data_IF_756384791933
#
_entry.id   IF_756384791933
#
_cell.length_a   1.000
_cell.length_b   1.000
_cell.length_c   1.000
_cell.angle_alpha   90.00
_cell.angle_beta   90.00
_cell.angle_gamma   90.00
#
_symmetry.space_group_name_H-M   'P 1'
#
loop_
_entity.id
_entity.type
_entity.pdbx_description
1 polymer ?
#
# COMPACT_ATOMS: atom_id res chain seq x y z
N UNK A 1 -25.27 -8.53 -16.18
CA UNK A 1 -25.63 -7.40 -15.95
C UNK A 1 -24.13 -7.31 -15.07
N UNK A 2 -22.91 -6.61 -15.29
CA UNK A 2 -21.73 -6.18 -15.18
C UNK A 2 -21.93 -5.45 -14.22
N UNK A 3 -21.89 -5.40 -12.90
CA UNK A 3 -21.69 -4.00 -11.57
C UNK A 3 -19.90 -3.71 -11.80
N UNK A 4 -19.71 -2.29 -12.49
CA UNK A 4 -18.34 -2.44 -12.32
C UNK A 4 -17.62 -2.35 -10.97
N UNK A 5 -16.75 -2.89 -10.30
CA UNK A 5 -16.05 -3.01 -8.95
C UNK A 5 -15.05 -1.59 -8.90
N UNK A 6 -15.63 -1.27 -8.15
CA UNK A 6 -14.92 0.38 -7.67
C UNK A 6 -14.00 0.11 -6.53
N UNK A 7 -12.62 0.39 -6.72
CA UNK A 7 -12.01 -0.05 -5.87
C UNK A 7 -11.31 2.12 -5.06
N UNK A 8 -11.55 1.82 -4.10
CA UNK A 8 -11.23 3.41 -3.68
C UNK A 8 -9.98 2.95 -2.32
N UNK A 9 -8.57 3.33 -2.94
CA UNK A 9 -7.97 3.77 -1.53
C UNK A 9 -7.38 4.83 -0.80
N UNK A 10 -7.07 5.33 0.19
CA UNK A 10 -7.53 6.60 0.71
C UNK A 10 -5.57 6.48 1.47
N UNK A 11 -5.02 8.04 1.21
CA UNK A 11 -4.05 7.87 1.77
C UNK A 11 -3.77 9.56 2.63
N UNK A 12 -3.41 9.35 3.57
CA UNK A 12 -3.07 10.98 3.79
C UNK A 12 -1.89 11.46 2.72
N UNK A 13 -1.72 12.34 2.70
CA UNK A 13 -1.11 13.43 1.53
C UNK A 13 -0.17 12.60 1.21
N UNK A 14 -0.48 12.28 -0.20
CA UNK A 14 0.62 11.72 -1.00
C UNK A 14 2.03 12.37 -0.50
N UNK A 15 2.96 11.69 0.49
CA UNK A 15 3.99 11.89 0.56
C UNK A 15 5.01 11.85 -0.99
N UNK A 16 4.65 12.82 -1.82
CA UNK A 16 5.57 13.31 -2.87
C UNK A 16 6.57 13.60 -1.75
N UNK A 17 7.59 12.82 -2.17
CA UNK A 17 9.16 13.13 -2.33
C UNK A 17 9.02 14.29 -3.21
N UNK A 18 8.98 15.44 -3.58
CA UNK A 18 9.27 15.75 -5.09
C UNK A 18 10.80 15.54 -5.29
N UNK A 19 11.67 15.09 -4.38
CA UNK A 19 12.47 13.90 -4.25
C UNK A 19 12.63 12.79 -3.50
N UNK A 20 12.36 11.75 -3.33
CA UNK A 20 13.45 11.06 -3.02
C UNK A 20 14.78 11.07 -3.69
N UNK A 21 15.27 12.62 -3.14
CA UNK A 21 17.11 12.36 -3.44
C UNK A 21 17.11 11.73 -2.56
N UNK A 22 17.51 10.32 -3.18
CA UNK A 22 18.65 9.39 -2.41
C UNK A 22 19.81 10.51 -2.88
N UNK A 23 20.04 11.31 -2.05
CA UNK A 23 21.65 11.70 -2.55
C UNK A 23 22.64 10.82 -1.61
N UNK A 24 23.07 10.44 -2.23
CA UNK A 24 24.72 8.88 -2.12
C UNK A 24 25.20 10.58 -1.98
N UNK A 25 25.83 10.26 -0.86
CA UNK A 25 27.21 11.14 -0.44
C UNK A 25 28.17 10.21 0.56
N UNK A 26 29.56 10.21 0.26
CA UNK A 26 30.45 9.21 1.19
C UNK A 26 30.33 8.83 2.40
N UNK A 27 30.25 10.06 3.21
CA UNK A 27 29.62 9.99 4.34
C UNK A 27 28.06 10.35 4.97
N UNK A 28 28.03 10.36 6.49
CA UNK A 28 27.08 11.52 6.67
C UNK A 28 27.59 12.41 7.10
N UNK A 29 27.14 13.92 6.42
CA UNK A 29 27.80 14.88 6.51
C UNK A 29 27.68 15.15 8.44
N UNK A 30 28.53 16.07 8.85
CA UNK A 30 28.73 16.38 9.83
C UNK A 30 28.06 17.92 10.16
N UNK A 31 27.54 18.70 10.81
CA UNK A 31 27.08 19.87 10.67
C UNK A 31 27.72 21.02 10.70
N UNK A 32 27.60 21.86 9.48
CA UNK A 32 28.01 23.11 8.63
C UNK A 32 29.16 22.59 7.60
N UNK A 33 29.27 21.40 7.47
CA UNK A 33 29.64 20.38 6.52
C UNK A 33 29.35 20.44 5.32
N UNK A 34 29.97 20.82 4.08
CA UNK A 34 29.60 20.62 2.69
C UNK A 34 29.89 19.54 2.06
N UNK A 35 29.17 18.62 1.61
CA UNK A 35 29.36 17.19 1.09
C UNK A 35 28.48 17.29 -0.80
N UNK A 36 29.32 17.05 -1.77
CA UNK A 36 28.69 16.55 -3.04
C UNK A 36 27.70 15.42 -3.29
N UNK A 37 26.85 15.22 -3.54
CA UNK A 37 26.04 13.91 -3.33
C UNK A 37 26.47 13.76 -4.88
N UNK A 38 27.01 12.24 -5.00
CA UNK A 38 27.21 11.15 -6.15
C UNK A 38 25.56 10.84 -7.08
N UNK A 39 24.93 11.35 -6.94
CA UNK A 39 23.78 11.18 -7.07
C UNK A 39 22.33 11.37 -6.39
N UNK A 40 21.21 11.59 -7.52
CA UNK A 40 19.84 12.06 -7.02
C UNK A 40 18.80 11.25 -7.49
N UNK A 41 18.21 10.85 -6.49
CA UNK A 41 16.92 10.30 -7.03
C UNK A 41 15.22 10.68 -6.63
N UNK A 42 14.64 10.78 -7.28
CA UNK A 42 13.45 11.70 -7.34
C UNK A 42 12.28 10.34 -7.42
N UNK A 43 11.05 9.84 -6.33
CA UNK A 43 9.64 9.26 -6.44
C UNK A 43 8.98 9.72 -5.75
N UNK A 44 7.93 9.35 -6.16
CA UNK A 44 6.62 9.37 -5.63
C UNK A 44 6.51 8.50 -4.14
N UNK A 45 6.29 9.05 -3.05
CA UNK A 45 6.37 8.15 -2.25
C UNK A 45 4.41 7.91 -1.56
N UNK A 46 4.48 7.25 -0.17
CA UNK A 46 3.11 7.25 -0.07
C UNK A 46 2.96 5.65 0.03
N UNK A 47 2.05 4.67 0.79
CA UNK A 47 1.68 3.46 0.72
C UNK A 47 0.57 3.29 0.14
N UNK A 48 -0.65 3.96 0.21
CA UNK A 48 -1.89 3.59 -1.00
C UNK A 48 -1.46 3.96 -2.08
N UNK A 49 -0.28 5.24 -2.87
CA UNK A 49 -0.16 5.82 -4.08
C UNK A 49 0.69 4.41 -4.41
N UNK A 50 1.62 4.17 -3.98
CA UNK A 50 2.44 2.63 -4.13
C UNK A 50 1.52 1.91 -4.26
N UNK A 51 1.21 1.09 -3.85
CA UNK A 51 -0.34 0.14 -3.79
C UNK A 51 -1.25 0.06 -5.20
N UNK A 52 -1.65 1.41 -5.63
CA UNK A 52 -2.70 1.79 -6.63
C UNK A 52 -1.26 1.45 -7.77
N UNK A 53 -0.19 1.76 -8.21
CA UNK A 53 0.57 1.60 -8.84
C UNK A 53 1.11 0.13 -9.34
N UNK A 54 1.05 -0.53 -8.54
CA UNK A 54 1.11 -1.83 -8.49
C UNK A 54 -0.08 -2.87 -8.57
N UNK A 55 -1.14 -2.24 -8.37
CA UNK A 55 -2.25 -3.02 -8.63
C UNK A 55 -2.49 -2.74 -9.74
N UNK A 56 -2.69 -1.16 -10.53
CA UNK A 56 -2.74 -0.85 -11.86
C UNK A 56 -2.24 -1.63 -12.64
N UNK A 57 -1.13 -1.90 -12.28
CA UNK A 57 -0.21 -2.80 -13.64
C UNK A 57 -1.07 -3.81 -13.74
N UNK A 58 -1.09 -5.00 -12.36
CA UNK A 58 -1.93 -5.99 -12.13
C UNK A 58 -2.99 -6.13 -13.13
N UNK A 59 -3.87 -5.05 -12.92
CA UNK A 59 -5.20 -4.95 -13.46
C UNK A 59 -4.93 -4.72 -15.19
N UNK A 60 -4.18 -3.97 -15.85
CA UNK A 60 -3.62 -3.87 -17.10
C UNK A 60 -3.25 -5.23 -17.62
N UNK A 61 -2.31 -6.11 -16.95
CA UNK A 61 -1.99 -7.10 -17.73
C UNK A 61 -3.33 -8.36 -17.71
N UNK A 62 -3.96 -8.41 -16.91
CA UNK A 62 -5.27 -9.44 -16.70
C UNK A 62 -6.31 -8.73 -17.60
N UNK A 63 -6.02 -7.33 -18.13
CA UNK A 63 -7.36 -6.84 -18.73
C UNK A 63 -6.86 -7.25 -20.85
N UNK A 64 -5.91 -7.41 -20.51
CA UNK A 64 -5.21 -7.78 -21.89
C UNK A 64 -5.43 -9.05 -22.03
N UNK A 65 -5.38 -10.07 -20.91
CA UNK A 65 -5.86 -11.81 -21.57
C UNK A 65 -7.24 -12.16 -21.57
N UNK A 66 -8.20 -10.79 -20.66
CA UNK A 66 -9.53 -11.22 -20.71
C UNK A 66 -10.54 -9.89 -21.17
N UNK A 67 -10.44 -8.99 -21.45
CA UNK A 67 -10.74 -8.03 -22.05
C UNK A 67 -12.25 -6.59 -20.77
N UNK A 68 -11.59 -7.22 -19.39
CA UNK A 68 -13.00 -7.05 -18.63
C UNK A 68 -12.81 -5.70 -17.85
N UNK A 69 -13.72 -4.51 -18.11
CA UNK A 69 -13.05 -3.36 -17.49
C UNK A 69 -13.69 -3.24 -15.66
N UNK A 70 -13.44 -4.19 -14.85
CA UNK A 70 -14.24 -4.95 -13.53
C UNK A 70 -14.21 -3.94 -12.46
N UNK A 71 -12.37 -3.14 -12.83
CA UNK A 71 -11.57 -2.56 -11.47
C UNK A 71 -11.75 -1.16 -12.17
N UNK A 72 -12.78 0.01 -10.79
CA UNK A 72 -11.93 1.25 -11.34
C UNK A 72 -10.90 1.89 -9.94
N UNK A 73 -9.56 1.74 -9.97
CA UNK A 73 -8.92 2.17 -8.41
C UNK A 73 -8.95 3.98 -8.67
N UNK A 74 -9.66 4.38 -7.43
CA UNK A 74 -9.83 5.91 -6.75
C UNK A 74 -8.51 6.14 -6.19
N UNK A 75 -7.58 7.39 -6.23
CA UNK A 75 -7.36 7.49 -5.10
C UNK A 75 -7.59 8.53 -4.21
N UNK A 76 -8.17 8.73 -2.72
CA UNK A 76 -8.01 10.26 -2.39
C UNK A 76 -7.53 10.36 -0.83
N UNK A 77 -6.85 11.34 -1.28
CA UNK A 77 -5.74 12.35 -0.77
C UNK A 77 -6.16 13.56 -0.63
N UNK A 78 -5.05 14.06 0.39
CA UNK A 78 -4.50 15.63 0.48
C UNK A 78 -3.94 15.90 -0.66
N UNK A 79 -4.21 16.34 -1.62
CA UNK A 79 -2.93 17.33 -2.37
C UNK A 79 -2.44 18.77 -2.30
N UNK A 80 -1.63 18.98 -2.42
CA UNK A 80 -1.81 20.75 -3.10
C UNK A 80 -2.29 21.32 -3.58
N UNK A 81 -2.37 22.33 -4.22
CA UNK A 81 -3.22 23.50 -4.69
C UNK A 81 -3.19 22.44 -6.27
N UNK A 82 -4.68 22.47 -7.12
CA UNK A 82 -4.60 21.87 -7.86
C UNK A 82 -3.91 22.43 -9.53
N UNK A 83 -2.76 23.63 -9.35
CA UNK A 83 -2.06 23.92 -10.16
C UNK A 83 -1.11 24.05 -9.87
N UNK A 84 -0.69 23.52 -8.43
CA UNK A 84 0.90 23.48 -8.28
C UNK A 84 1.45 22.43 -9.21
N UNK A 85 2.16 22.89 -9.94
CA UNK A 85 3.41 21.83 -10.54
C UNK A 85 3.59 20.40 -9.85
N UNK A 86 3.67 20.56 -8.59
CA UNK A 86 4.19 19.53 -7.35
C UNK A 86 2.56 18.36 -7.31
N UNK A 87 1.54 19.07 -7.87
CA UNK A 87 0.54 17.88 -8.44
C UNK A 87 0.54 17.56 -9.80
N UNK A 88 0.83 17.89 -10.85
CA UNK A 88 0.98 17.62 -11.57
C UNK A 88 2.07 16.37 -11.62
N UNK A 89 3.00 16.65 -11.71
CA UNK A 89 4.48 15.97 -10.86
C UNK A 89 3.36 14.48 -10.55
N UNK A 90 2.87 14.34 -9.49
CA UNK A 90 2.21 13.46 -8.78
C UNK A 90 1.61 12.80 -9.61
N UNK A 91 0.65 13.19 -10.21
CA UNK A 91 -0.41 12.38 -11.34
C UNK A 91 0.15 11.87 -12.30
N UNK A 92 1.26 12.47 -13.02
CA UNK A 92 1.67 12.09 -13.62
C UNK A 92 2.70 10.99 -13.67
N UNK A 93 3.00 10.63 -12.65
CA UNK A 93 4.32 9.77 -12.02
C UNK A 93 3.41 8.44 -11.91
N UNK A 94 2.04 8.38 -12.13
CA UNK A 94 1.50 6.94 -12.58
C UNK A 94 1.57 6.54 -13.71
N UNK A 95 1.93 7.05 -14.98
CA UNK A 95 2.05 6.85 -16.30
C UNK A 95 1.13 7.40 -16.96
N UNK A 96 1.30 6.89 -18.46
CA UNK A 96 0.28 7.52 -19.23
C UNK A 96 -0.59 6.57 -19.17
N UNK A 97 -1.79 7.13 -19.55
CA UNK A 97 -3.26 6.10 -19.57
C UNK A 97 -3.26 5.30 -18.03
N UNK A 98 -3.22 5.99 -16.86
CA UNK A 98 -3.38 5.49 -15.67
C UNK A 98 -4.90 5.17 -15.70
N UNK A 99 -4.96 4.09 -15.01
CA UNK A 99 -6.05 3.71 -14.24
C UNK A 99 -6.81 4.47 -13.27
N UNK A 100 -6.01 4.65 -12.65
CA UNK A 100 -6.30 5.49 -11.10
C UNK A 100 -7.11 7.08 -11.16
N UNK A 101 -8.16 6.94 -11.25
CA UNK A 101 -9.10 8.47 -11.32
C UNK A 101 -8.57 9.29 -9.71
N UNK A 102 -8.12 10.35 -9.88
CA UNK A 102 -7.47 11.12 -9.13
C UNK A 102 -8.93 12.43 -8.68
N UNK A 103 -9.95 12.30 -9.48
CA UNK A 103 -11.34 13.73 -9.55
C UNK A 103 -11.64 13.17 -8.27
N UNK A 104 -11.12 12.16 -6.75
CA UNK A 104 -11.78 12.60 -5.72
C UNK A 104 -10.90 13.06 -4.79
N UNK A 105 -9.22 13.51 -5.25
CA UNK A 105 -8.10 13.70 -4.43
C UNK A 105 -8.86 15.24 -3.71
N UNK A 106 -8.18 15.92 -2.68
CA UNK A 106 -8.43 16.73 -1.79
C UNK A 106 -7.70 17.94 -2.73
N UNK A 107 -7.81 19.11 -2.23
CA UNK A 107 -7.04 19.96 -3.01
C UNK A 107 -6.29 20.78 -1.78
N UNK A 108 -5.42 20.97 -1.08
CA UNK A 108 -5.28 21.94 -0.24
C UNK A 108 -4.35 23.18 -1.18
N UNK A 109 -5.66 24.39 -1.19
CA UNK A 109 -5.00 25.67 -2.66
C UNK A 109 -4.25 26.65 -1.80
N UNK A 110 -4.18 26.49 -0.56
CA UNK A 110 -3.29 27.66 0.30
C UNK A 110 -1.66 27.03 -0.08
N UNK A 111 -1.33 25.13 -0.15
CA UNK A 111 -0.56 25.18 -0.31
C UNK A 111 0.48 24.63 -2.02
N UNK A 112 1.78 24.90 -1.90
CA UNK A 112 2.65 24.56 -3.18
C UNK A 112 3.46 23.52 -3.16
N UNK A 113 3.38 22.94 -2.00
CA UNK A 113 4.87 21.68 -2.27
C UNK A 113 3.96 20.31 -1.26
N UNK A 114 3.98 19.47 -1.85
CA UNK A 114 3.63 18.32 -0.87
C UNK A 114 4.29 18.29 -0.04
N UNK A 115 3.44 16.71 1.15
CA UNK A 115 4.53 16.07 2.73
C UNK A 115 5.69 15.76 1.57
N UNK A 116 7.06 15.77 2.03
CA UNK A 116 8.18 15.03 1.43
C UNK A 116 8.94 14.59 2.23
N UNK A 117 10.03 13.62 1.78
CA UNK A 117 11.30 12.81 2.81
C UNK A 117 12.20 12.68 2.00
N UNK A 118 13.11 13.60 2.71
CA UNK A 118 14.83 13.99 2.31
C UNK A 118 15.30 13.40 2.91
N UNK A 119 16.37 12.10 1.95
CA UNK A 119 16.55 10.89 2.42
C UNK A 119 18.35 10.95 2.50
N UNK A 120 19.02 10.87 3.08
CA UNK A 120 20.06 10.91 3.01
C UNK A 120 20.75 9.33 2.93
N UNK A 121 21.48 9.05 1.82
CA UNK A 121 21.89 7.53 2.01
C UNK A 121 23.66 7.89 2.22
N UNK A 122 24.37 7.40 3.30
CA UNK A 122 25.77 7.12 3.63
C UNK A 122 26.44 6.10 2.50
N UNK A 123 27.62 6.00 1.40
CA UNK A 123 28.03 5.22 1.13
C UNK A 123 28.95 4.43 1.93
N UNK A 124 29.48 4.65 2.64
CA UNK A 124 30.61 3.93 3.88
C UNK A 124 29.25 3.30 4.47
N UNK A 125 28.55 3.37 5.27
CA UNK A 125 27.86 2.37 6.36
C UNK A 125 26.41 1.62 5.18
N UNK A 126 25.98 2.38 4.75
CA UNK A 126 24.55 2.20 4.08
C UNK A 126 23.48 2.99 4.79
N UNK A 127 23.48 3.47 6.11
CA UNK A 127 22.82 3.96 6.63
C UNK A 127 21.87 4.89 5.71
N UNK A 128 20.72 5.17 6.32
CA UNK A 128 19.73 6.27 5.78
C UNK A 128 19.36 7.18 7.12
N UNK A 129 19.56 8.56 6.74
CA UNK A 129 18.78 9.64 7.55
C UNK A 129 18.11 10.41 6.92
N UNK A 130 16.32 10.27 7.68
CA UNK A 130 15.41 10.59 6.57
C UNK A 130 15.05 12.27 7.38
N UNK A 131 14.59 13.56 7.36
CA UNK A 131 14.06 14.91 7.43
C UNK A 131 12.99 14.81 6.28
N UNK A 132 11.79 14.60 7.16
CA UNK A 132 10.61 14.78 6.67
C UNK A 132 9.52 16.36 7.17
N UNK A 133 8.82 17.02 5.78
CA UNK A 133 8.03 17.77 5.95
C UNK A 133 7.12 17.61 5.29
N UNK A 134 6.05 18.34 6.04
CA UNK A 134 4.84 18.06 6.17
C UNK A 134 4.04 19.44 6.15
N UNK A 135 3.50 20.06 5.86
CA UNK A 135 2.40 21.12 5.82
C UNK A 135 0.75 21.25 5.66
N UNK A 136 0.36 19.93 4.89
CA UNK A 136 -0.73 19.69 4.16
C UNK A 136 -1.59 19.83 5.40
N UNK A 137 -3.05 20.23 5.59
CA UNK A 137 -3.84 20.00 6.45
C UNK A 137 -4.30 18.32 6.33
N UNK A 138 -4.44 17.84 7.35
CA UNK A 138 -5.38 16.33 7.40
C UNK A 138 -6.87 16.28 6.65
N UNK A 139 -7.18 15.38 6.27
CA UNK A 139 -8.42 15.17 5.74
C UNK A 139 -9.37 15.16 7.00
N UNK A 140 -10.32 15.56 6.98
CA UNK A 140 -10.98 15.81 7.53
C UNK A 140 -12.38 14.13 7.25
N UNK A 141 -12.92 14.04 8.59
CA UNK A 141 -14.43 13.39 8.29
C UNK A 141 -15.73 13.81 6.69
N UNK A 142 -15.35 14.72 7.14
CA UNK A 142 -16.49 15.25 6.26
C UNK A 142 -15.75 15.79 4.39
N UNK A 143 -15.07 15.80 4.65
CA UNK A 143 -14.38 15.55 3.39
C UNK A 143 -14.19 14.33 2.44
N UNK A 144 -13.91 13.65 3.60
CA UNK A 144 -13.90 11.86 2.99
C UNK A 144 -15.75 11.63 2.32
N UNK A 145 -16.88 12.25 3.24
CA UNK A 145 -18.20 11.94 2.76
C UNK A 145 -18.57 12.33 1.84
N UNK A 146 -17.73 13.87 1.33
CA UNK A 146 -18.19 14.24 0.26
C UNK A 146 -17.03 13.58 -1.07
N UNK A 147 -15.98 13.12 -0.74
CA UNK A 147 -15.22 12.53 -1.47
C UNK A 147 -15.49 10.86 -2.14
N UNK A 148 -16.66 10.45 -1.47
CA UNK A 148 -17.27 9.12 -1.45
C UNK A 148 -18.78 9.18 -1.56
N UNK A 149 -19.10 10.59 -1.99
CA UNK A 149 -20.22 10.39 -2.88
C UNK A 149 -21.08 10.24 -4.10
N UNK A 150 -21.78 9.77 -3.98
CA UNK A 150 -22.24 8.60 -5.39
C UNK A 150 -21.37 7.67 -5.68
N UNK A 151 -20.33 7.13 -5.23
CA UNK A 151 -20.11 5.88 -4.95
C UNK A 151 -20.81 4.61 -4.29
N UNK A 152 -21.72 5.41 -3.37
CA UNK A 152 -22.67 3.68 -3.06
C UNK A 152 -23.34 2.95 -4.50
N UNK A 153 -23.98 1.92 -4.06
CA UNK A 153 -24.27 0.75 -4.59
C UNK A 153 -23.64 -0.02 -5.85
N UNK A 154 -22.38 0.47 -5.45
CA UNK A 154 -21.40 -0.52 -6.60
C UNK A 154 -21.27 -1.35 -5.22
N UNK A 155 -20.13 -2.79 -5.59
CA UNK A 155 -19.43 -3.52 -5.13
C UNK A 155 -18.06 -2.50 -4.90
N UNK A 156 -18.23 -1.81 -3.94
CA UNK A 156 -17.05 -0.80 -3.58
C UNK A 156 -16.13 -1.59 -2.02
N UNK A 157 -14.36 -1.57 -2.39
CA UNK A 157 -13.33 -1.42 -1.47
C UNK A 157 -13.19 -0.16 -1.66
N UNK A 158 -13.03 -0.05 0.16
CA UNK A 158 -11.87 0.69 0.74
C UNK A 158 -10.89 0.30 1.12
N UNK A 159 -9.77 0.66 1.02
CA UNK A 159 -8.63 0.48 1.59
C UNK A 159 -7.66 1.51 2.34
N UNK A 160 -7.36 2.07 3.52
CA UNK A 160 -7.17 3.49 4.30
C UNK A 160 -5.83 2.61 4.74
N UNK A 161 -4.54 4.29 4.96
CA UNK A 161 -3.53 3.34 5.17
C UNK A 161 -3.87 4.16 7.19
N UNK A 162 -3.23 3.11 7.85
CA UNK A 162 -3.75 3.76 9.39
C UNK A 162 -3.34 5.14 10.22
N UNK A 163 -2.96 5.92 9.60
CA UNK A 163 -2.32 7.03 9.36
C UNK A 163 -2.94 8.44 10.59
N UNK A 164 -4.73 8.55 10.62
CA UNK A 164 -5.02 9.34 11.32
C UNK A 164 -6.26 8.32 11.61
N UNK A 165 -5.74 7.52 13.14
CA UNK A 165 -7.22 6.45 13.25
C UNK A 165 -7.87 6.80 13.75
N UNK A 166 -8.25 7.89 14.55
CA UNK A 166 -9.78 8.36 14.99
C UNK A 166 -10.63 8.83 13.61
N UNK A 167 -10.04 9.80 12.64
CA UNK A 167 -10.50 9.99 11.49
C UNK A 167 -10.89 8.69 10.67
N UNK A 168 -10.07 8.00 10.81
CA UNK A 168 -10.33 6.95 9.72
C UNK A 168 -11.24 5.98 10.30
N UNK A 169 -11.40 5.82 11.55
CA UNK A 169 -12.76 4.90 12.13
C UNK A 169 -13.85 6.04 12.29
N UNK A 170 -14.17 7.02 12.54
CA UNK A 170 -15.35 7.32 12.18
C UNK A 170 -15.46 7.24 10.57
N UNK A 171 -15.03 7.38 9.50
CA UNK A 171 -15.09 6.84 8.37
C UNK A 171 -15.25 5.45 8.08
N UNK A 172 -14.77 4.48 9.01
CA UNK A 172 -15.15 3.04 8.51
C UNK A 172 -16.41 2.82 9.20
N UNK A 173 -17.22 3.28 10.31
CA UNK A 173 -18.05 3.71 11.06
C UNK A 173 -19.30 4.34 9.95
N UNK A 174 -19.30 5.15 9.12
CA UNK A 174 -20.08 6.00 8.32
C UNK A 174 -20.76 4.37 7.58
N UNK A 175 -19.08 4.06 6.98
CA UNK A 175 -19.49 3.53 5.81
C UNK A 175 -20.41 2.03 5.84
N UNK A 176 -20.00 1.55 7.18
CA UNK A 176 -20.67 0.46 8.11
C UNK A 176 -22.33 0.74 8.18
N UNK A 177 -22.71 2.36 7.97
CA UNK A 177 -24.07 2.51 8.40
C UNK A 177 -24.49 2.81 6.68
N UNK A 178 -23.98 3.98 6.11
CA UNK A 178 -24.73 4.09 4.76
C UNK A 178 -24.08 3.33 3.42
N UNK A 179 -23.08 2.41 3.19
CA UNK A 179 -23.01 1.31 2.45
C UNK A 179 -22.31 0.24 3.28
N UNK A 180 -23.63 -0.56 3.65
CA UNK A 180 -22.97 -1.84 4.72
C UNK A 180 -22.59 -3.16 3.98
N UNK A 181 -22.49 -3.22 2.19
CA UNK A 181 -21.95 -4.09 1.59
C UNK A 181 -20.49 -4.24 1.34
N UNK A 182 -20.00 -2.56 1.25
CA UNK A 182 -18.81 -2.29 1.41
C UNK A 182 -17.25 -2.67 1.97
N UNK A 183 -16.79 -3.07 1.39
CA UNK A 183 -15.57 -4.01 2.01
C UNK A 183 -14.89 -3.18 2.63
N UNK A 184 -13.85 -3.19 4.16
CA UNK A 184 -13.03 -2.40 4.02
C UNK A 184 -11.51 -3.16 4.24
N UNK A 185 -10.10 -2.60 4.18
CA UNK A 185 -9.10 -3.14 4.55
C UNK A 185 -8.18 -1.97 5.16
N UNK A 186 -7.24 -2.25 6.05
CA UNK A 186 -6.65 -1.29 6.78
C UNK A 186 -5.41 -1.43 6.73
N UNK A 187 -4.69 -0.89 6.87
CA UNK A 187 -3.03 -0.94 7.55
C UNK A 187 -2.41 -0.79 9.01
N UNK A 188 -2.49 -1.60 9.68
CA UNK A 188 -1.80 -1.45 11.00
C UNK A 188 0.16 -1.44 10.60
N UNK A 189 0.48 -0.37 10.80
CA UNK A 189 1.72 -0.02 10.44
C UNK A 189 3.19 0.12 11.13
N UNK A 190 2.25 0.84 11.76
CA UNK A 190 3.37 2.64 12.67
C UNK A 190 3.11 1.63 14.22
N UNK A 191 4.84 1.52 15.01
CA UNK A 191 4.62 1.71 16.33
C UNK A 191 4.36 2.44 16.76
N UNK A 192 3.25 2.47 17.78
CA UNK A 192 3.48 3.68 18.76
C UNK A 192 1.91 4.59 18.30
N UNK A 193 1.64 4.09 17.29
CA UNK A 193 0.37 5.24 16.68
C UNK A 193 -0.72 4.45 17.07
N UNK A 194 -1.35 5.51 18.42
CA UNK A 194 -2.57 5.36 19.01
C UNK A 194 -3.97 5.02 18.19
N UNK A 195 -4.78 4.49 18.50
CA UNK A 195 -6.33 3.82 17.51
C UNK A 195 -6.18 2.77 17.01
N UNK A 196 -4.94 2.36 16.26
CA UNK A 196 -4.69 1.18 15.40
C UNK A 196 -5.61 0.24 15.54
N UNK A 197 -5.60 -0.37 17.21
CA UNK A 197 -6.36 -1.58 17.08
C UNK A 197 -7.31 -1.59 17.37
N UNK A 198 -8.01 -0.14 17.63
CA UNK A 198 -9.51 0.06 17.48
C UNK A 198 -10.17 -0.12 15.58
N UNK A 199 -9.24 0.10 14.81
CA UNK A 199 -9.47 -0.15 13.16
C UNK A 199 -9.67 -1.78 12.88
N UNK A 200 -8.53 -2.63 14.02
CA UNK A 200 -8.60 -3.83 13.59
C UNK A 200 -9.93 -4.55 14.00
N UNK A 201 -10.68 -3.92 14.73
CA UNK A 201 -12.10 -4.87 15.04
C UNK A 201 -13.54 -4.11 14.00
N UNK A 202 -13.13 -3.25 12.94
CA UNK A 202 -13.86 -2.35 12.02
C UNK A 202 -13.41 -2.86 10.81
N UNK A 203 -12.79 -3.74 10.57
CA UNK A 203 -12.05 -4.09 8.82
C UNK A 203 -12.63 -5.36 8.41
N UNK A 204 -12.33 -5.54 7.30
CA UNK A 204 -13.23 -6.80 7.08
C UNK A 204 -11.39 -7.43 6.14
N UNK A 205 -10.76 -6.73 6.09
CA UNK A 205 -9.37 -6.95 6.20
C UNK A 205 -8.11 -6.06 6.33
N UNK A 206 -7.16 -7.16 7.29
CA UNK A 206 -6.00 -5.92 8.07
C UNK A 206 -5.03 -6.64 8.02
N UNK A 207 -3.70 -5.38 7.73
CA UNK A 207 -2.58 -5.90 7.26
C UNK A 207 -1.99 -5.57 8.17
N UNK A 208 -1.00 -6.20 9.15
CA UNK A 208 -0.06 -6.01 10.24
C UNK A 208 1.61 -6.39 9.29
N UNK A 209 2.21 -5.15 10.13
CA UNK A 209 3.83 -5.00 9.36
C UNK A 209 4.84 -5.58 10.52
N UNK A 210 5.17 -6.62 10.34
CA UNK A 210 6.51 -6.70 11.27
C UNK A 210 7.19 -5.62 12.28
N UNK A 211 7.32 -4.23 11.55
CA UNK A 211 7.77 -3.42 12.92
C UNK A 211 6.91 -2.98 13.95
N UNK A 212 5.44 -2.83 13.85
CA UNK A 212 4.17 -2.82 14.58
C UNK A 212 4.22 -4.34 14.97
N UNK A 213 4.05 -5.40 14.89
CA UNK A 213 3.90 -6.83 15.23
C UNK A 213 5.22 -6.58 16.84
N UNK A 214 6.33 -6.73 16.22
CA UNK A 214 7.52 -6.36 17.37
C UNK A 214 7.11 -5.93 18.36
N UNK A 215 7.03 -4.48 17.91
CA UNK A 215 6.69 -3.56 18.74
C UNK A 215 5.33 -4.00 19.82
N UNK A 216 4.70 -4.77 19.64
CA UNK A 216 4.06 -5.38 20.75
C UNK A 216 4.40 -6.98 20.81
N UNK A 217 5.63 -7.24 20.63
CA UNK A 217 6.14 -8.35 21.38
C UNK A 217 5.93 -9.13 20.82
N UNK A 218 5.68 -9.46 19.41
CA UNK A 218 5.51 -10.57 18.82
C UNK A 218 6.52 -10.77 18.68
N UNK A 219 6.98 -12.60 18.34
CA UNK A 219 7.92 -12.70 18.05
C UNK A 219 7.66 -13.56 16.63
N UNK A 220 6.98 -13.66 15.71
CA UNK A 220 6.11 -14.31 14.69
C UNK A 220 5.18 -13.74 13.54
N UNK A 221 5.61 -13.85 12.82
CA UNK A 221 3.55 -13.55 12.03
C UNK A 221 2.92 -14.43 12.46
N UNK A 222 2.83 -15.44 12.58
CA UNK A 222 1.91 -16.14 12.92
C UNK A 222 1.00 -16.17 14.64
N UNK A 223 2.28 -15.12 15.21
CA UNK A 223 1.94 -15.06 16.76
C UNK A 223 1.12 -13.80 16.96
N UNK A 224 1.60 -12.74 15.79
CA UNK A 224 0.55 -11.81 15.47
C UNK A 224 -0.52 -11.75 15.36
N UNK A 225 -0.90 -12.74 14.10
CA UNK A 225 -2.36 -13.01 13.87
C UNK A 225 -3.16 -13.43 14.65
N UNK A 226 -2.82 -14.40 15.43
CA UNK A 226 -3.13 -15.53 16.44
C UNK A 226 -3.74 -14.92 17.63
N UNK A 227 -2.99 -13.88 18.24
CA UNK A 227 -3.42 -12.75 19.09
C UNK A 227 -4.48 -11.22 18.70
N UNK A 228 -4.23 -11.41 17.66
CA UNK A 228 -5.18 -10.15 16.76
C UNK A 228 -6.64 -10.56 16.39
N UNK A 229 -6.59 -12.23 16.35
CA UNK A 229 -7.69 -12.96 15.72
C UNK A 229 -9.08 -12.64 16.72
N UNK A 230 -8.49 -12.58 18.01
CA UNK A 230 -9.70 -12.35 18.88
C UNK A 230 -10.30 -10.77 19.27
N UNK A 231 -9.77 -10.12 18.62
CA UNK A 231 -9.78 -8.61 18.55
C UNK A 231 -10.10 -8.06 17.12
N UNK A 232 -9.96 -9.37 16.08
CA UNK A 232 -10.67 -8.85 14.77
C UNK A 232 -12.64 -8.77 14.77
N UNK A 233 -12.68 -8.36 13.18
CA UNK A 233 -14.05 -8.82 13.28
C UNK A 233 -14.48 -9.97 12.68
N UNK A 234 -15.54 -10.14 12.81
CA UNK A 234 -15.74 -11.77 12.92
C UNK A 234 -16.00 -12.19 11.48
N UNK A 235 -15.10 -13.27 10.87
CA UNK A 235 -15.08 -12.96 9.40
C UNK A 235 -14.05 -12.39 8.43
N UNK A 236 -13.24 -11.56 9.28
CA UNK A 236 -11.91 -10.81 8.91
C UNK A 236 -10.85 -11.76 8.58
N UNK A 237 -10.21 -10.71 7.28
CA UNK A 237 -9.07 -11.74 6.82
C UNK A 237 -7.94 -11.21 7.58
N UNK A 238 -7.06 -11.80 7.72
CA UNK A 238 -6.11 -10.95 8.41
C UNK A 238 -4.68 -11.84 7.83
N UNK A 239 -3.69 -10.73 7.62
CA UNK A 239 -2.13 -10.76 6.95
C UNK A 239 -1.39 -9.85 7.80
N UNK A 240 0.05 -10.79 8.16
CA UNK A 240 1.28 -9.83 8.72
C UNK A 240 2.46 -10.36 7.89
N UNK A 241 2.91 -9.14 7.30
CA UNK A 241 3.84 -9.40 6.44
C UNK A 241 6.02 -9.56 7.85
N UNK A 242 6.69 -10.46 7.11
CA UNK A 242 7.94 -10.69 8.28
C UNK A 242 8.91 -10.98 8.03
N UNK A 243 9.18 -9.55 6.64
CA UNK A 243 10.45 -9.30 5.84
C UNK A 243 11.17 -10.27 4.66
N UNK A 244 12.42 -11.14 5.37
CA UNK A 244 12.76 -12.27 4.63
C UNK A 244 12.17 -13.66 4.70
N UNK A 245 11.19 -14.06 5.65
CA UNK A 245 10.68 -14.78 6.34
C UNK A 245 9.22 -14.92 5.39
N UNK A 246 9.00 -14.13 4.49
CA UNK A 246 7.95 -13.50 3.85
C UNK A 246 6.38 -13.04 4.84
N UNK A 247 5.52 -14.20 4.83
CA UNK A 247 4.19 -13.57 5.30
C UNK A 247 3.20 -14.58 5.36
N UNK A 248 2.50 -14.13 6.38
CA UNK A 248 1.15 -15.08 7.09
C UNK A 248 0.38 -15.03 6.88
N UNK A 249 -1.15 -15.81 7.03
CA UNK A 249 -2.66 -15.11 6.61
C UNK A 249 -3.41 -15.94 7.59
N UNK A 250 -4.29 -15.32 8.01
CA UNK A 250 -5.54 -16.47 8.65
C UNK A 250 -6.77 -16.83 7.69
N UNK A 251 -6.89 -18.37 7.78
CA UNK A 251 -7.47 -18.62 6.99
C UNK A 251 -9.13 -18.84 7.61
N UNK A 252 -10.79 -19.21 7.03
CA UNK A 252 -11.77 -18.97 7.19
C UNK A 252 -12.17 -20.10 8.81
N UNK A 253 -11.43 -21.17 9.18
CA UNK A 253 -11.22 -22.13 10.05
C UNK A 253 -10.82 -21.55 11.45
N UNK A 254 -9.77 -20.31 10.97
CA UNK A 254 -9.14 -19.35 12.41
C UNK A 254 -7.84 -20.44 12.01
N UNK A 255 -7.04 -21.13 11.19
CA UNK A 255 -5.69 -21.49 11.22
C UNK A 255 -4.85 -20.82 10.24
N UNK A 256 -3.50 -20.47 11.05
CA UNK A 256 -2.81 -19.67 10.40
C UNK A 256 -1.63 -20.30 8.99
N UNK A 257 -1.81 -19.32 7.80
CA UNK A 257 -1.15 -19.96 7.06
C UNK A 257 0.55 -19.15 6.44
N UNK A 258 1.76 -19.85 6.62
CA UNK A 258 2.97 -19.03 6.25
C UNK A 258 3.31 -19.49 4.72
N UNK A 259 3.47 -18.42 4.19
CA UNK A 259 3.97 -18.40 2.93
C UNK A 259 5.43 -17.96 2.73
N UNK A 260 6.77 -18.58 2.78
CA UNK A 260 7.84 -17.67 3.12
C UNK A 260 8.47 -16.89 1.52
N UNK A 261 9.06 -15.96 1.83
CA UNK A 261 10.05 -15.32 0.48
C UNK A 261 10.00 -15.93 -0.32
N UNK A 262 9.69 -16.25 -1.45
CA UNK A 262 9.92 -17.13 -2.89
C UNK A 262 11.00 -16.94 -3.44
N UNK A 263 12.63 -17.58 -3.50
CA UNK A 263 13.30 -17.68 -4.35
C UNK A 263 13.42 -18.81 -5.48
N UNK A 264 13.19 -18.41 -6.57
CA UNK A 264 13.31 -19.84 -7.65
C UNK A 264 14.85 -20.86 -7.40
N UNK A 265 15.25 -20.66 -6.39
CA UNK A 265 16.09 -21.73 -6.04
C UNK A 265 17.93 -20.64 -5.78
N UNK A 266 17.66 -19.44 -5.86
CA UNK A 266 18.74 -18.77 -6.05
C UNK A 266 18.35 -17.61 -4.97
N UNK A 267 19.67 -17.24 -4.27
CA UNK A 267 19.82 -16.23 -3.27
C UNK A 267 18.71 -14.68 -3.74
N UNK A 268 17.68 -14.19 -2.99
CA UNK A 268 17.27 -13.42 -3.41
C UNK A 268 18.09 -11.75 -3.40
N UNK A 269 18.06 -11.73 -4.50
CA UNK A 269 19.32 -10.54 -4.22
C UNK A 269 18.25 -9.08 -3.60
N UNK A 270 18.23 -8.75 -2.98
CA UNK A 270 17.53 -7.80 -2.16
C UNK A 270 18.41 -6.34 -2.95
N UNK A 271 17.73 -5.81 -3.70
CA UNK A 271 18.31 -4.41 -4.03
C UNK A 271 16.94 -3.07 -3.58
N UNK A 272 15.59 -3.15 -3.23
CA UNK A 272 15.14 -2.20 -2.71
C UNK A 272 14.09 -2.46 -2.03
N UNK A 273 13.85 -2.27 -0.71
CA UNK A 273 13.03 -2.95 0.07
C UNK A 273 11.48 -1.74 -0.09
N UNK A 274 11.72 -0.71 -0.20
CA UNK A 274 10.98 0.70 -0.14
C UNK A 274 9.58 0.15 -0.98
N UNK A 275 8.55 0.08 -0.65
CA UNK A 275 7.54 -0.67 -0.72
C UNK A 275 7.18 -1.80 -1.00
N UNK A 276 7.59 -2.66 -0.36
CA UNK A 276 7.69 -4.18 -0.54
C UNK A 276 6.42 -4.03 0.40
N UNK A 277 6.03 -4.42 1.20
CA UNK A 277 4.65 -3.88 2.12
C UNK A 277 3.96 -3.22 1.01
N UNK A 278 3.76 -2.37 0.70
CA UNK A 278 2.67 -1.81 -0.32
C UNK A 278 2.50 -2.61 -1.24
N UNK A 279 3.25 -3.32 -1.97
CA UNK A 279 3.50 -3.96 -3.16
C UNK A 279 3.01 -5.58 -2.78
N UNK A 280 3.11 -6.04 -1.80
CA UNK A 280 2.25 -7.40 -1.15
C UNK A 280 0.42 -7.03 -1.11
N UNK A 281 0.22 -5.70 -0.32
CA UNK A 281 -0.99 -5.25 -0.22
C UNK A 281 -1.84 -4.95 -1.69
N UNK A 282 -0.77 -4.64 -2.47
CA UNK A 282 -1.11 -5.04 -4.09
C UNK A 282 -1.55 -5.84 -4.61
N UNK A 283 -1.02 -7.25 -4.29
CA UNK A 283 -1.12 -8.56 -5.00
C UNK A 283 -2.31 -9.35 -3.89
N UNK A 284 -2.58 -8.90 -2.92
CA UNK A 284 -3.59 -9.17 -1.68
C UNK A 284 -4.75 -8.95 -2.32
N UNK A 285 -4.70 -7.57 -2.55
CA UNK A 285 -6.24 -6.95 -3.53
C UNK A 285 -6.44 -7.29 -4.38
N UNK A 286 -5.34 -7.40 -5.32
CA UNK A 286 -5.91 -7.77 -6.50
C UNK A 286 -6.40 -9.37 -6.78
N UNK A 287 -6.34 -10.00 -5.76
CA UNK A 287 -6.98 -11.58 -5.90
C UNK A 287 -7.84 -11.43 -4.93
N UNK A 288 -8.41 -10.26 -4.19
CA UNK A 288 -9.81 -10.51 -3.65
C UNK A 288 -11.01 -9.29 -4.82
N UNK A 289 -9.89 -9.09 -5.51
CA UNK A 289 -10.60 -8.06 -6.79
C UNK A 289 -11.13 -8.56 -8.03
N UNK A 290 -10.30 -9.19 -8.32
CA UNK A 290 -10.01 -10.22 -9.71
C UNK A 290 -10.52 -11.23 -9.52
N UNK A 291 -9.62 -12.52 -8.82
CA UNK A 291 -10.01 -13.70 -8.38
C UNK A 291 -10.56 -14.07 -7.00
N UNK A 292 -11.59 -13.39 -6.72
CA UNK A 292 -12.45 -13.15 -5.11
C UNK A 292 -12.61 -15.17 -4.99
N UNK A 293 -13.62 -15.83 -6.12
CA UNK A 293 -14.11 -16.85 -6.24
C UNK A 293 -12.99 -18.11 -6.88
N UNK A 294 -11.72 -17.87 -7.15
CA UNK A 294 -11.12 -18.69 -8.06
C UNK A 294 -9.94 -18.96 -7.36
N UNK A 295 -9.40 -18.00 -5.91
CA UNK A 295 -8.54 -18.08 -5.59
C UNK A 295 -8.34 -18.45 -4.00
N UNK A 296 -8.18 -19.23 -3.39
CA UNK A 296 -8.36 -19.59 -2.01
C UNK A 296 -7.30 -18.11 -1.26
N UNK A 297 -7.22 -18.28 0.19
CA UNK A 297 -6.14 -17.81 0.94
C UNK A 297 -5.26 -17.82 0.56
N UNK A 298 -4.51 -19.18 0.89
CA UNK A 298 -3.33 -19.89 0.57
C UNK A 298 -2.49 -19.17 -0.99
N UNK A 299 -3.08 -19.39 -2.13
CA UNK A 299 -2.98 -18.71 -3.75
C UNK A 299 -2.77 -17.33 -3.36
N UNK A 300 -3.47 -16.46 -2.77
CA UNK A 300 -3.65 -14.83 -2.50
C UNK A 300 -2.29 -14.34 -1.85
N UNK A 301 -2.08 -15.02 -0.87
CA UNK A 301 -0.94 -15.26 -0.09
C UNK A 301 0.53 -15.10 -0.55
N UNK A 302 0.77 -16.61 -1.29
CA UNK A 302 1.26 -17.11 -2.22
C UNK A 302 1.83 -15.89 -3.18
N UNK A 303 0.60 -15.65 -3.93
CA UNK A 303 0.93 -14.13 -4.93
C UNK A 303 1.04 -13.25 -4.41
N UNK A 304 0.70 -12.66 -3.23
CA UNK A 304 1.32 -11.17 -2.81
C UNK A 304 2.71 -11.31 -2.27
N UNK A 305 3.75 -12.62 -1.69
CA UNK A 305 4.24 -13.05 -1.37
C UNK A 305 5.78 -12.78 -2.35
N UNK A 306 4.97 -13.28 -3.39
CA UNK A 306 5.71 -13.17 -5.17
C UNK A 306 6.08 -12.11 -5.80
N UNK A 307 5.00 -11.37 -5.65
CA UNK A 307 5.01 -9.77 -6.43
C UNK A 307 5.68 -9.10 -5.17
N UNK A 308 5.63 -8.93 -3.90
CA UNK A 308 6.48 -8.43 -2.95
C UNK A 308 8.13 -9.06 -2.98
N UNK A 309 8.58 -10.45 -3.60
CA UNK A 309 9.56 -10.63 -3.63
C UNK A 309 10.31 -10.33 -5.22
N UNK A 310 9.41 -9.81 -6.33
CA UNK A 310 10.28 -9.41 -7.37
C UNK A 310 10.40 -7.83 -7.49
N UNK A 311 9.51 -6.97 -6.12
CA UNK A 311 9.66 -5.77 -5.77
C UNK A 311 11.07 -5.69 -5.12
N UNK A 312 11.64 -6.51 -4.50
CA UNK A 312 12.50 -6.22 -3.24
C UNK A 312 13.81 -6.90 -4.05
N UNK A 313 13.76 -6.93 -5.54
CA UNK A 313 15.06 -7.44 -6.33
C UNK A 313 15.23 -6.67 -7.35
N UNK A 314 14.45 -5.23 -7.37
CA UNK A 314 14.26 -4.24 -8.34
C UNK A 314 14.16 -2.78 -7.85
N UNK A 315 14.93 -1.62 -8.39
CA UNK A 315 14.82 -0.53 -7.90
C UNK A 315 13.47 0.29 -8.44
N UNK A 316 12.57 0.65 -7.32
CA UNK A 316 10.81 1.23 -8.12
C UNK A 316 10.17 0.35 -8.59
N UNK A 317 8.71 0.65 -9.29
CA UNK A 317 7.93 -0.70 -9.35
C UNK A 317 7.53 -0.60 -10.80
N UNK A 318 8.26 -0.20 -11.82
CA UNK A 318 8.37 -0.81 -13.36
C UNK A 318 7.95 -1.88 -13.19
N UNK A 319 6.98 -2.21 -14.42
CA UNK A 319 6.90 -3.42 -15.10
C UNK A 319 6.98 -4.93 -14.03
N UNK A 320 6.50 -4.51 -12.70
CA UNK A 320 5.89 -5.12 -11.47
C UNK A 320 4.82 -6.20 -12.11
N UNK A 321 3.84 -5.99 -12.43
CA UNK A 321 2.59 -6.68 -13.24
C UNK A 321 2.73 -7.42 -14.06
N UNK A 322 3.08 -7.21 -15.11
CA UNK A 322 3.85 -8.08 -15.78
C UNK A 322 4.93 -9.59 -15.52
N UNK A 323 5.85 -8.96 -14.85
CA UNK A 323 7.02 -9.80 -14.37
C UNK A 323 6.33 -10.78 -13.23
N UNK A 324 5.78 -10.58 -12.33
CA UNK A 324 5.07 -10.87 -11.55
C UNK A 324 3.70 -12.41 -12.22
N UNK A 325 3.14 -11.84 -13.43
CA UNK A 325 1.92 -12.98 -13.61
C UNK A 325 2.99 -13.60 -14.46
N UNK A 326 4.30 -13.47 -15.29
CA UNK A 326 4.58 -14.26 -16.14
C UNK A 326 5.66 -15.45 -14.93
N UNK A 327 5.53 -15.11 -14.18
CA UNK A 327 6.06 -15.97 -13.16
C UNK A 327 5.45 -16.59 -12.53
N UNK A 328 4.16 -16.44 -12.35
CA UNK A 328 2.77 -17.31 -11.93
C UNK A 328 2.39 -18.45 -12.92
N UNK A 329 2.58 -18.04 -14.27
CA UNK A 329 2.29 -18.81 -14.84
C UNK A 329 3.19 -20.06 -15.32
N UNK A 330 4.84 -19.82 -15.01
CA UNK A 330 5.60 -20.36 -15.25
C UNK A 330 5.77 -21.60 -13.58
N UNK A 331 5.20 -20.99 -12.72
CA UNK A 331 5.21 -21.59 -11.24
C UNK A 331 3.85 -22.49 -11.22
N UNK A 332 2.96 -22.81 -11.71
CA UNK A 332 2.01 -23.65 -11.92
C UNK A 332 1.28 -23.10 -10.74
N UNK A 333 1.38 -22.29 -10.15
CA UNK A 333 0.40 -21.51 -9.25
C UNK A 333 -1.06 -21.10 -9.61
N UNK A 334 -2.04 -22.47 -9.96
CA UNK A 334 -3.25 -22.17 -10.43
C UNK A 334 -3.97 -23.59 -11.22
N UNK A 335 -3.56 -24.81 -11.08
CA UNK A 335 -4.36 -25.43 -11.65
C UNK A 335 -4.59 -26.73 -10.13
#
# INVERSE_FOLDING_TARGET
MLIPRITQMRTRAVRMQPTRGKRCVPSYPDEDSKLRASGLQVRRGGNCPNTLEVLQQLLREERGAHGSDKVRPYLVTCLPSRSAPATGRVIESFGVGTLVDFSRCIFREENQDPASSYIIRSLATGSRTLVNYNDLAEMTFDEFVAATEGLGGYDTWYHFEGRIPATTLQCIQWLRRSDPKARVSIEVEKPGREGLEELVAEADVVFFSRSWAESKLYMSAEECLRAQSAKARRGSHLFCTWGSQGAACTLPDGATVSCPAMGSGETIRVIDTVGAGDTFIAGILFGFLHHEHSWDNRTKLSFAVQVATCKVQQEGFNDLGFKALAQMDRGGIGA
#
